data_IF_026523742622
#
_entry.id   IF_026523742622
#
_cell.length_a   1.000
_cell.length_b   1.000
_cell.length_c   1.000
_cell.angle_alpha   90.00
_cell.angle_beta   90.00
_cell.angle_gamma   90.00
#
_symmetry.space_group_name_H-M   'P 1'
#
loop_
_entity.id
_entity.type
_entity.pdbx_description
1 polymer ?
#
# COMPACT_ATOMS: atom_id res chain seq x y z
N UNK A 1 2.28 -4.26 -7.12
CA UNK A 1 0.92 -4.07 -7.88
C UNK A 1 0.74 -3.43 -8.72
N UNK A 2 -0.40 -3.41 -9.62
CA UNK A 2 -0.51 -2.58 -10.80
C UNK A 2 -1.78 -1.96 -10.45
N UNK A 3 -1.73 -0.66 -10.24
CA UNK A 3 -3.54 -0.05 -9.72
C UNK A 3 -3.38 1.50 -10.54
N UNK A 4 -4.65 1.58 -10.27
CA UNK A 4 -5.40 2.90 -10.47
C UNK A 4 -6.58 3.69 -9.90
N UNK A 5 -6.26 4.40 -9.21
CA UNK A 5 -7.13 4.58 -7.81
C UNK A 5 -7.77 6.35 -7.83
N UNK A 6 -8.91 6.67 -7.37
CA UNK A 6 -9.19 7.61 -6.58
C UNK A 6 -10.21 7.10 -5.16
N UNK A 7 -10.21 8.07 -4.12
CA UNK A 7 -10.69 7.75 -3.11
C UNK A 7 -11.33 8.91 -2.68
N UNK A 8 -12.32 8.80 -1.77
CA UNK A 8 -13.00 10.12 -0.76
C UNK A 8 -11.67 10.65 -0.05
N UNK A 9 -11.41 11.93 -0.12
CA UNK A 9 -10.20 12.47 1.02
C UNK A 9 -10.92 13.00 1.93
N UNK A 10 -12.19 13.64 2.30
CA UNK A 10 -13.06 14.04 3.31
C UNK A 10 -13.29 13.17 4.14
N UNK A 11 -12.61 13.34 5.53
CA UNK A 11 -13.44 12.47 6.54
C UNK A 11 -14.68 12.91 6.75
N UNK A 12 -15.51 11.96 6.66
CA UNK A 12 -17.06 11.68 6.59
C UNK A 12 -17.24 10.24 7.89
N UNK A 13 -18.89 10.56 8.74
CA UNK A 13 -19.06 9.55 9.43
C UNK A 13 -19.09 8.20 8.40
N UNK A 14 -19.30 8.27 7.32
CA UNK A 14 -19.52 7.30 6.23
C UNK A 14 -18.20 7.05 5.28
N UNK A 15 -17.46 8.23 6.09
CA UNK A 15 -16.11 7.70 5.18
C UNK A 15 -14.83 8.09 5.48
N UNK A 16 -13.60 7.28 5.63
CA UNK A 16 -12.82 7.42 6.53
C UNK A 16 -11.61 8.75 6.03
N UNK A 17 -11.93 8.91 4.61
CA UNK A 17 -10.75 9.94 3.92
C UNK A 17 -9.81 9.18 3.40
N UNK A 18 -9.88 8.18 3.59
CA UNK A 18 -8.84 7.50 2.68
C UNK A 18 -8.93 6.05 2.02
N UNK A 19 -8.38 5.17 1.58
CA UNK A 19 -8.93 4.08 0.81
C UNK A 19 -7.88 2.51 1.22
N UNK A 20 -8.47 1.80 0.79
CA UNK A 20 -7.62 0.19 0.81
C UNK A 20 -7.45 -0.07 -0.89
N UNK A 21 -5.95 -0.39 -1.15
CA UNK A 21 -5.63 -1.08 -2.16
C UNK A 21 -5.71 -2.55 -1.99
N UNK A 22 -4.83 -3.29 -0.77
CA UNK A 22 -4.87 -4.39 -0.10
C UNK A 22 -4.52 -4.52 0.78
N UNK A 23 -5.24 -5.05 2.05
CA UNK A 23 -4.75 -5.20 3.41
C UNK A 23 -5.47 -6.47 4.05
N UNK A 24 -4.48 -7.08 5.14
CA UNK A 24 -4.29 -8.08 5.90
C UNK A 24 -4.51 -8.25 7.04
N UNK A 25 -4.95 -6.90 7.56
CA UNK A 25 -4.90 -6.67 9.17
C UNK A 25 -5.48 -7.96 10.33
N UNK A 26 -4.51 -8.41 11.29
CA UNK A 26 -5.22 -8.61 12.46
C UNK A 26 -6.66 -8.06 12.79
N UNK A 27 -8.10 -8.86 13.53
CA UNK A 27 -9.20 -7.97 13.71
C UNK A 27 -9.35 -7.48 14.65
N UNK A 28 -8.10 -7.37 15.70
CA UNK A 28 -8.26 -6.43 16.94
C UNK A 28 -6.81 -5.22 16.64
N UNK A 29 -7.09 -4.02 17.22
CA UNK A 29 -5.69 -3.06 17.45
C UNK A 29 -4.81 -4.19 18.23
N UNK A 30 -3.81 -3.87 17.67
CA UNK A 30 -3.08 -2.93 16.62
C UNK A 30 -3.34 -2.93 15.43
N UNK A 31 -3.91 -3.69 14.88
CA UNK A 31 -4.52 -4.59 13.47
C UNK A 31 -2.94 -4.85 12.56
N UNK A 32 -2.21 -5.62 13.35
CA UNK A 32 -1.03 -6.24 12.47
C UNK A 32 -1.26 -6.80 11.57
N UNK A 33 -0.66 -6.58 10.49
CA UNK A 33 -0.20 -7.02 9.30
C UNK A 33 -0.49 -6.14 7.80
N UNK A 34 -0.05 -6.89 6.72
CA UNK A 34 0.59 -6.09 5.47
C UNK A 34 -0.79 -5.06 5.12
N UNK A 35 -0.65 -4.52 4.95
CA UNK A 35 -1.47 -2.68 3.99
C UNK A 35 -0.57 -2.01 3.17
N UNK A 36 -1.80 -2.00 2.19
CA UNK A 36 -1.15 -1.01 0.69
C UNK A 36 -2.11 -0.04 0.85
N UNK A 37 -2.21 1.82 1.57
CA UNK A 37 -3.61 2.21 1.39
C UNK A 37 -3.11 3.40 0.35
N UNK A 38 -4.36 4.03 -0.15
CA UNK A 38 -4.49 4.79 -0.63
C UNK A 38 -5.12 6.04 0.06
N UNK A 39 -4.06 6.80 -0.07
CA UNK A 39 -4.11 7.85 1.39
C UNK A 39 -3.82 7.47 2.66
N UNK A 40 -4.07 8.51 3.53
CA UNK A 40 -4.02 7.67 5.21
C UNK A 40 -4.70 8.94 5.91
N UNK A 41 -5.43 8.38 6.84
CA UNK A 41 -6.47 9.17 8.12
C UNK A 41 -5.10 10.13 8.49
N UNK A 42 -4.87 11.55 8.36
CA UNK A 42 -4.06 12.08 8.65
C UNK A 42 -4.94 13.73 8.14
N UNK A 43 -5.10 14.36 9.26
CA UNK A 43 -4.98 16.01 8.98
C UNK A 43 -4.75 16.68 8.30
N UNK A 44 -4.15 16.11 7.65
CA UNK A 44 -3.45 17.24 6.11
C UNK A 44 -3.92 16.64 4.78
N UNK A 45 -4.11 17.43 4.38
CA UNK A 45 -4.58 17.27 3.05
C UNK A 45 -3.56 16.57 1.80
N UNK A 46 -2.36 16.59 2.03
CA UNK A 46 -1.20 15.94 1.40
C UNK A 46 -0.94 14.27 1.62
N UNK A 47 -1.79 14.14 2.95
CA UNK A 47 -1.89 12.80 3.25
C UNK A 47 -2.72 11.54 2.80
N UNK A 48 -3.89 12.36 2.47
CA UNK A 48 -5.37 11.89 1.78
C UNK A 48 -4.60 11.59 0.17
N UNK A 49 -3.98 12.37 -0.59
CA UNK A 49 -3.12 12.12 -1.67
C UNK A 49 -2.03 11.10 -1.71
N UNK A 50 -1.27 10.53 -0.41
CA UNK A 50 -0.35 10.18 -0.82
C UNK A 50 -0.38 8.58 -0.96
N UNK A 51 0.53 7.57 -1.20
CA UNK A 51 0.19 5.98 -1.26
C UNK A 51 1.15 5.92 -0.03
N UNK A 52 0.68 4.94 0.83
CA UNK A 52 1.17 4.26 2.28
C UNK A 52 1.01 2.94 2.43
N UNK A 53 1.90 2.24 3.20
CA UNK A 53 2.06 1.31 3.52
C UNK A 53 2.33 0.97 5.02
N UNK A 54 1.76 -0.02 5.98
CA UNK A 54 1.09 -0.16 7.24
C UNK A 54 1.08 -1.52 7.12
N UNK A 55 2.13 -1.80 8.77
CA UNK A 55 2.28 -3.57 9.24
C UNK A 55 1.60 -3.10 10.18
N UNK A 56 1.28 -2.64 11.35
CA UNK A 56 0.27 -1.94 12.39
C UNK A 56 -0.19 -0.32 12.67
N UNK A 57 -0.67 -0.43 13.46
CA UNK A 57 -1.05 1.13 14.30
C UNK A 57 -0.30 2.39 14.30
N UNK A 58 1.49 1.81 14.66
CA UNK A 58 2.36 2.84 15.06
C UNK A 58 3.68 3.14 14.00
N UNK A 59 3.04 1.39 12.99
CA UNK A 59 4.69 1.20 12.22
C UNK A 59 4.20 1.03 10.57
N UNK A 60 4.32 2.21 9.93
CA UNK A 60 3.82 2.67 8.95
C UNK A 60 4.54 3.56 8.15
N UNK A 61 4.65 3.41 7.04
CA UNK A 61 5.55 4.49 6.11
C UNK A 61 4.26 5.13 4.89
N UNK A 62 4.35 6.50 4.90
CA UNK A 62 3.75 7.32 3.78
C UNK A 62 4.79 7.82 2.62
N UNK A 63 4.29 8.18 1.27
CA UNK A 63 4.89 8.14 0.47
C UNK A 63 5.74 9.69 0.74
N UNK A 64 6.32 10.11 0.45
CA UNK A 64 6.86 11.71 0.86
C UNK A 64 6.68 12.75 -0.70
N UNK A 65 6.20 12.17 -1.34
CA UNK A 65 5.36 12.71 -2.37
C UNK A 65 3.74 12.56 -2.44
N UNK A 66 3.10 13.40 -3.10
CA UNK A 66 1.37 13.19 -3.03
C UNK A 66 0.86 13.25 -4.22
N UNK A 67 -0.42 13.40 -4.63
CA UNK A 67 -0.89 13.33 -5.89
C UNK A 67 -1.44 11.73 -6.70
N UNK A 68 -1.00 10.95 -5.76
CA UNK A 68 -1.43 9.26 -6.24
C UNK A 68 -3.28 9.12 -6.35
N UNK A 69 -3.53 9.96 -5.52
CA UNK A 69 -4.95 10.08 -5.73
C UNK A 69 -5.89 11.00 -6.82
N UNK A 70 -5.36 10.18 -8.20
CA UNK A 70 -5.69 10.82 -9.74
C UNK A 70 -5.76 9.77 -10.64
N UNK A 71 -5.98 8.30 -9.98
CA UNK A 71 -6.73 7.77 -11.34
C UNK A 71 -5.59 6.93 -12.25
N UNK A 72 -4.35 7.66 -11.99
CA UNK A 72 -3.54 7.10 -13.71
C UNK A 72 -3.22 5.99 -12.55
N UNK A 73 -2.48 4.66 -13.96
CA UNK A 73 -2.25 3.78 -12.96
C UNK A 73 -0.74 3.89 -13.44
N UNK A 74 -0.66 2.52 -11.77
CA UNK A 74 0.94 3.02 -12.06
C UNK A 74 1.21 1.48 -11.02
N UNK A 75 2.59 1.27 -11.41
CA UNK A 75 2.90 0.15 -10.33
C UNK A 75 3.30 0.96 -8.52
N UNK A 76 2.68 -0.11 -7.76
CA UNK A 76 2.90 0.09 -6.07
C UNK A 76 3.38 -0.97 -5.85
N UNK A 77 4.68 -0.60 -5.03
CA UNK A 77 5.47 -1.77 -4.30
C UNK A 77 5.39 -1.04 -2.86
N UNK A 78 5.34 -2.24 -1.89
CA UNK A 78 6.12 -2.18 -0.72
C UNK A 78 6.71 -3.19 -0.27
N UNK A 79 7.73 -3.34 0.09
CA UNK A 79 9.01 -3.97 0.98
C UNK A 79 9.80 -3.85 2.21
N UNK A 80 9.51 -5.57 3.01
CA UNK A 80 10.55 -5.27 4.28
C UNK A 80 12.11 -5.55 3.47
N UNK A 81 13.29 -4.39 3.66
CA UNK A 81 14.35 -4.47 3.15
C UNK A 81 14.87 -4.61 4.56
N UNK A 82 16.09 -5.72 4.63
CA UNK A 82 16.80 -6.46 5.52
C UNK A 82 16.24 -6.39 6.73
N UNK A 83 15.04 -6.91 6.89
CA UNK A 83 13.90 -7.10 8.37
C UNK A 83 13.86 -6.00 8.92
N UNK A 84 14.14 -4.87 8.57
CA UNK A 84 13.99 -3.58 9.81
C UNK A 84 13.58 -2.41 9.18
N UNK A 85 13.47 -2.53 7.73
CA UNK A 85 13.04 -1.42 7.42
C UNK A 85 11.58 -1.53 5.78
N UNK A 86 10.73 -0.50 6.33
CA UNK A 86 9.69 -0.94 5.30
C UNK A 86 9.86 0.20 4.03
N UNK A 87 9.82 -0.23 3.28
CA UNK A 87 10.53 0.70 1.52
C UNK A 87 8.96 1.05 0.61
N UNK A 88 8.41 2.15 -0.13
CA UNK A 88 7.48 2.79 -0.47
C UNK A 88 8.30 1.97 -2.39
N UNK A 89 8.21 1.99 -3.17
CA UNK A 89 7.92 2.24 -4.71
C UNK A 89 7.20 2.46 -5.03
N UNK A 90 7.13 3.47 -5.92
CA UNK A 90 6.20 3.62 -7.11
C UNK A 90 7.08 3.79 -8.41
N UNK A 91 6.80 2.42 -9.55
CA UNK A 91 6.89 2.64 -10.83
C UNK A 91 8.58 1.98 -10.76
N UNK A 92 8.60 1.21 -9.86
CA UNK A 92 10.68 0.68 -10.14
C UNK A 92 11.44 1.72 -9.36
N UNK A 93 10.89 2.70 -8.65
CA UNK A 93 11.62 4.12 -7.41
C UNK A 93 11.32 4.04 -6.13
N UNK A 94 11.94 3.89 -5.30
CA UNK A 94 11.49 4.78 -3.75
C UNK A 94 11.73 5.87 -3.77
N UNK A 95 10.32 5.59 -2.94
CA UNK A 95 9.88 7.27 -2.37
C UNK A 95 10.21 7.28 -1.29
N UNK A 96 9.88 6.22 -0.18
CA UNK A 96 9.84 6.31 0.82
C UNK A 96 10.52 5.33 1.93
N UNK A 97 10.79 5.53 3.13
CA UNK A 97 11.43 4.24 3.63
C UNK A 97 11.03 4.40 5.73
N UNK A 98 10.65 3.73 6.22
CA UNK A 98 10.72 4.02 7.23
C UNK A 98 11.32 2.62 8.55
N UNK A 99 11.86 2.99 9.55
CA UNK A 99 12.23 2.05 10.35
C UNK A 99 11.28 0.84 10.50
N UNK A 100 11.25 -0.13 11.21
CA UNK A 100 10.30 -1.77 11.70
C UNK A 100 11.09 -2.34 12.48
N UNK A 101 10.80 -2.95 13.77
CA UNK A 101 11.35 -4.01 14.43
C UNK A 101 11.71 -4.70 13.58
N UNK A 102 12.94 -5.18 14.12
CA UNK A 102 13.74 -6.47 13.24
C UNK A 102 12.64 -7.71 13.06
N UNK A 103 12.46 -7.74 14.40
CA UNK A 103 11.37 -9.41 14.70
C UNK A 103 10.32 -9.38 14.75
N UNK A 104 9.61 -7.75 13.56
CA UNK A 104 8.38 -7.59 13.69
C UNK A 104 7.39 -8.94 13.16
N UNK A 105 6.65 -9.11 13.91
CA UNK A 105 6.03 -10.38 13.18
C UNK A 105 4.78 -9.83 12.14
N UNK A 106 4.14 -9.57 10.99
CA UNK A 106 3.04 -9.23 10.50
C UNK A 106 2.03 -10.42 9.86
N UNK A 107 2.30 -11.96 10.75
CA UNK A 107 1.48 -12.47 10.06
C UNK A 107 0.17 -12.38 10.98
N UNK A 108 -0.69 -12.48 10.05
CA UNK A 108 -2.32 -12.63 10.40
C UNK A 108 -3.08 -14.10 9.95
N UNK A 109 -2.66 -14.73 10.58
CA UNK A 109 -3.22 -16.35 9.94
C UNK A 109 -4.73 -16.14 9.96
N UNK A 110 -5.78 -16.77 9.23
CA UNK A 110 -7.25 -16.74 9.25
C UNK A 110 -7.88 -15.56 9.07
N UNK A 111 -7.18 -13.74 9.21
CA UNK A 111 -7.98 -12.95 8.79
C UNK A 111 -8.18 -13.17 7.18
N UNK A 112 -9.37 -12.68 6.93
CA UNK A 112 -9.16 -12.36 5.10
C UNK A 112 -8.65 -10.98 4.93
N UNK A 113 -7.24 -11.14 3.27
CA UNK A 113 -7.01 -10.36 2.69
C UNK A 113 -8.80 -9.65 1.95
N UNK A 114 -8.45 -8.43 2.07
CA UNK A 114 -9.42 -6.97 1.73
C UNK A 114 -8.69 -6.36 0.77
N UNK A 115 -9.09 -6.48 -0.55
CA UNK A 115 -8.79 -6.04 -2.15
C UNK A 115 -9.77 -4.37 -2.54
N UNK A 116 -9.15 -3.52 -2.22
CA UNK A 116 -9.92 -2.47 -3.01
C UNK A 116 -10.99 -1.41 -1.79
N UNK A 117 -10.50 -2.03 -0.82
CA UNK A 117 -11.42 -1.62 0.13
C UNK A 117 -12.12 -2.37 1.70
N UNK A 118 -12.47 -1.76 2.64
CA UNK A 118 -13.50 -2.96 3.86
C UNK A 118 -14.96 -3.14 3.14
N UNK A 119 -15.00 -4.29 3.70
CA UNK A 119 -16.36 -4.75 3.54
C UNK A 119 -17.45 -3.72 3.93
N UNK A 120 -17.07 -2.57 4.65
CA UNK A 120 -18.38 -1.67 4.95
C UNK A 120 -17.31 -0.34 4.04
N UNK A 121 -18.09 0.63 3.57
CA UNK A 121 -18.03 1.62 2.42
C UNK A 121 -16.86 2.60 2.70
N UNK A 122 -16.32 2.54 3.98
CA UNK A 122 -15.63 3.51 4.64
C UNK A 122 -14.09 3.79 4.20
N UNK A 123 -13.61 2.68 3.55
CA UNK A 123 -12.34 2.54 2.64
C UNK A 123 -12.31 2.40 1.16
N UNK A 124 -13.45 2.75 0.94
CA UNK A 124 -13.64 2.06 -0.92
C UNK A 124 -12.59 2.86 -1.88
N UNK A 125 -12.27 2.19 -2.68
CA UNK A 125 -11.43 2.63 -3.67
C UNK A 125 -12.64 2.69 -5.15
N UNK A 126 -12.67 3.83 -6.06
CA UNK A 126 -12.72 3.70 -6.98
C UNK A 126 -11.65 3.37 -8.23
N UNK A 127 -11.98 2.77 -9.33
CA UNK A 127 -10.36 1.94 -9.70
C UNK A 127 -10.26 0.95 -10.37
N UNK A 128 -9.24 0.74 -10.93
CA UNK A 128 -8.68 -0.13 -10.89
C UNK A 128 -7.35 -1.36 -10.32
N UNK A 129 -7.87 -2.31 -10.24
CA UNK A 129 -6.72 -3.35 -9.66
C UNK A 129 -6.12 -4.16 -11.00
N UNK A 130 -4.89 -4.19 -11.61
CA UNK A 130 -4.39 -4.85 -12.94
C UNK A 130 -4.66 -6.53 -12.21
N UNK A 131 -3.13 -6.10 -10.98
CA UNK A 131 -2.52 -7.35 -10.40
C UNK A 131 -2.19 -6.91 -9.37
N UNK A 132 -2.29 -8.07 -8.05
CA UNK A 132 -1.64 -8.14 -7.03
C UNK A 132 -0.40 -9.47 -7.19
N UNK A 133 0.59 -8.76 -6.74
CA UNK A 133 1.57 -10.43 -5.73
C UNK A 133 2.18 -10.17 -4.82
N UNK A 134 2.07 -10.80 -3.94
CA UNK A 134 2.32 -11.13 -2.28
C UNK A 134 3.49 -11.91 -2.55
N UNK A 135 4.81 -11.64 -2.24
CA UNK A 135 5.73 -12.53 -2.00
C UNK A 135 6.24 -12.97 -0.22
N UNK A 136 6.19 -13.40 0.25
CA UNK A 136 6.82 -14.21 1.65
C UNK A 136 8.43 -14.61 1.22
N UNK A 137 8.46 -13.79 2.64
CA UNK A 137 10.49 -13.85 2.95
C UNK A 137 11.39 -12.99 2.16
N UNK A 138 12.44 -12.86 1.98
CA UNK A 138 13.17 -12.32 1.56
C UNK A 138 13.13 -12.90 -0.03
N UNK A 139 13.16 -11.31 -0.58
CA UNK A 139 13.14 -11.49 -2.15
C UNK A 139 14.76 -11.32 -2.75
N UNK A 140 15.82 -11.14 -3.87
CA UNK A 140 16.62 -11.23 -3.92
C UNK A 140 16.32 -9.51 -4.98
N UNK A 141 17.29 -8.36 -4.68
CA UNK A 141 16.74 -6.91 -5.58
C UNK A 141 16.85 -7.38 -6.76
N UNK A 142 17.35 -8.57 -7.82
CA UNK A 142 17.54 -8.82 -8.82
C UNK A 142 16.22 -8.88 -9.36
N UNK A 143 15.32 -10.00 -8.53
CA UNK A 143 13.73 -10.62 -8.49
C UNK A 143 12.82 -9.78 -8.52
N UNK A 144 13.05 -8.53 -7.35
CA UNK A 144 12.37 -7.52 -7.49
C UNK A 144 11.98 -6.72 -8.70
N UNK A 145 13.60 -6.22 -8.88
CA UNK A 145 13.29 -5.68 -10.53
C UNK A 145 13.34 -6.17 -11.29
N UNK A 146 13.11 -7.71 -11.95
CA UNK A 146 13.15 -8.44 -13.00
C UNK A 146 11.59 -8.05 -12.92
N UNK A 147 10.78 -8.32 -11.68
CA UNK A 147 9.38 -8.40 -11.51
C UNK A 147 8.69 -6.85 -11.99
N UNK A 148 9.45 -6.13 -11.33
CA UNK A 148 9.18 -4.44 -11.39
C UNK A 148 9.05 -4.46 -12.91
N UNK A 149 9.72 -4.87 -13.94
CA UNK A 149 10.22 -4.86 -15.18
C UNK A 149 8.85 -5.27 -16.14
N UNK A 150 9.03 -6.24 -15.80
CA UNK A 150 7.52 -7.01 -16.34
C UNK A 150 6.60 -6.49 -16.36
N UNK A 151 6.02 -5.72 -14.99
CA UNK A 151 4.70 -5.26 -14.68
C UNK A 151 4.83 -3.88 -15.39
N UNK A 152 5.93 -3.09 -15.54
CA UNK A 152 6.20 -1.80 -16.49
C UNK A 152 5.52 -2.32 -17.84
N UNK A 153 6.29 -3.40 -18.48
CA UNK A 153 6.57 -3.59 -19.97
C UNK A 153 4.51 -4.18 -19.89
N UNK A 154 4.42 -5.46 -19.39
CA UNK A 154 2.64 -5.58 -19.81
C UNK A 154 1.81 -4.49 -19.88
N UNK A 155 2.06 -3.70 -18.57
CA UNK A 155 1.06 -2.55 -18.73
C UNK A 155 1.44 -0.92 -19.25
N UNK A 156 2.75 -1.49 -20.15
CA UNK A 156 2.89 -0.03 -20.66
C UNK A 156 3.06 1.06 -19.55
N UNK A 157 3.44 0.81 -18.82
CA UNK A 157 3.76 2.24 -18.01
C UNK A 157 4.93 2.62 -17.82
N UNK A 158 5.03 4.25 -17.21
CA UNK A 158 6.00 4.94 -17.66
C UNK A 158 6.98 5.71 -18.79
N UNK A 159 6.01 5.36 -19.93
CA UNK A 159 6.03 5.96 -21.17
C UNK A 159 5.32 7.30 -21.72
#
# INVERSE_FOLDING_TARGET
MVASWTNETVYTPEYSGYGLLVCKPAAHAPYTGPCLLAGYPSTATAASSCFGAQVDTEHYVLSTEAGFNDGILRLYSALRRGGSTLELRVDGRSIAAAPIPSDFDVSSPNNPVRIGGQGNRDQALRGVIGEIVMIRGESAEQDLQALEAYFVDLYGLGR
#
